data_IF_571961096032
#
_entry.id   IF_571961096032
#
_cell.length_a   1.000
_cell.length_b   1.000
_cell.length_c   1.000
_cell.angle_alpha   90.00
_cell.angle_beta   90.00
_cell.angle_gamma   90.00
#
_symmetry.space_group_name_H-M   'P 1'
#
loop_
_entity.id
_entity.type
_entity.pdbx_description
1 polymer ?
#
# COMPACT_ATOMS: atom_id res chain seq x y z
N UNK A 1 -5.29 5.44 2.56
CA UNK A 1 -5.65 3.76 2.75
C UNK A 1 -6.30 3.54 1.22
N UNK A 2 -6.14 2.61 0.39
CA UNK A 2 -6.95 1.57 -0.75
C UNK A 2 -8.10 1.13 -0.13
N UNK A 3 -9.91 1.82 -0.58
CA UNK A 3 -10.60 1.49 -0.14
C UNK A 3 -10.87 0.17 -1.16
N UNK A 4 -11.43 -0.74 -1.01
CA UNK A 4 -12.42 -2.00 -1.53
C UNK A 4 -12.98 -1.25 -2.66
N UNK A 5 -12.93 -1.42 -3.82
CA UNK A 5 -14.14 -0.61 -4.83
C UNK A 5 -14.95 -1.82 -5.40
N UNK A 6 -13.79 -3.20 -5.96
CA UNK A 6 -15.08 -4.52 -6.58
C UNK A 6 -13.88 -5.32 -6.09
N UNK A 7 -14.38 -6.36 -6.49
CA UNK A 7 -13.93 -7.41 -6.64
C UNK A 7 -13.40 -8.18 -7.99
N UNK A 8 -12.46 -8.73 -8.52
CA UNK A 8 -12.19 -9.10 -9.37
C UNK A 8 -11.39 -10.83 -9.47
N UNK A 9 -11.94 -11.62 -10.53
CA UNK A 9 -12.01 -12.98 -10.44
C UNK A 9 -10.47 -13.17 -11.27
N UNK A 10 -9.44 -14.17 -10.28
CA UNK A 10 -8.24 -14.70 -11.41
C UNK A 10 -8.82 -14.98 -12.89
N UNK A 11 -7.40 -14.28 -13.18
CA UNK A 11 -7.72 -14.55 -14.94
C UNK A 11 -8.26 -13.30 -15.65
N UNK A 12 -8.76 -12.36 -14.84
CA UNK A 12 -9.20 -11.02 -15.21
C UNK A 12 -8.10 -10.28 -15.95
N UNK A 13 -8.31 -9.78 -17.12
CA UNK A 13 -7.44 -8.55 -18.19
C UNK A 13 -7.45 -7.59 -17.59
N UNK A 14 -6.78 -6.89 -17.01
CA UNK A 14 -7.17 -4.93 -16.81
C UNK A 14 -6.02 -4.38 -17.50
N UNK A 15 -5.94 -3.57 -17.73
CA UNK A 15 -5.26 -2.22 -18.26
C UNK A 15 -4.70 -1.24 -17.13
N UNK A 16 -3.48 -1.51 -17.13
CA UNK A 16 -2.31 -0.71 -16.54
C UNK A 16 -1.99 0.46 -16.62
N UNK A 17 -2.22 1.35 -16.11
CA UNK A 17 -2.61 2.90 -16.23
C UNK A 17 -1.14 3.71 -16.01
N UNK A 18 -0.66 3.14 -14.36
CA UNK A 18 0.44 3.74 -13.55
C UNK A 18 0.61 2.74 -12.24
N UNK A 19 1.65 3.28 -12.13
CA UNK A 19 2.71 2.86 -10.28
C UNK A 19 2.47 4.05 -9.65
N UNK A 20 2.39 3.11 -8.28
CA UNK A 20 2.37 4.06 -6.77
C UNK A 20 4.15 4.64 -7.04
N UNK A 21 4.02 6.04 -6.68
CA UNK A 21 5.60 6.16 -5.99
C UNK A 21 5.98 5.57 -4.61
N UNK A 22 4.46 5.02 -3.81
CA UNK A 22 4.77 4.80 -2.18
C UNK A 22 4.68 3.52 -1.89
N UNK A 23 4.25 2.78 -2.82
CA UNK A 23 3.75 1.41 -2.60
C UNK A 23 3.84 0.71 -3.17
N UNK A 24 3.86 -1.36 -3.53
CA UNK A 24 4.06 -1.51 -4.86
C UNK A 24 2.55 -2.06 -5.05
N UNK A 25 1.87 -1.00 -5.67
CA UNK A 25 0.23 -0.52 -6.23
C UNK A 25 0.56 -0.49 -7.81
N UNK A 26 -0.71 -0.90 -8.14
CA UNK A 26 -0.84 -0.18 -9.73
C UNK A 26 -1.96 0.00 -10.31
N UNK A 27 -1.94 1.51 -10.43
CA UNK A 27 -3.78 2.05 -11.13
C UNK A 27 -4.14 0.95 -12.40
N UNK A 28 -4.90 0.56 -12.22
CA UNK A 28 -5.45 -0.61 -13.06
C UNK A 28 -6.97 0.29 -13.51
N UNK A 29 -7.61 0.07 -15.17
CA UNK A 29 -8.50 -0.02 -15.55
C UNK A 29 -9.26 -1.21 -15.73
N UNK A 30 -10.75 -1.58 -15.75
CA UNK A 30 -11.16 -2.89 -15.98
C UNK A 30 -12.68 -1.81 -15.89
N UNK A 31 -13.53 -2.71 -17.36
CA UNK A 31 -14.27 -2.72 -17.26
C UNK A 31 -15.09 -1.37 -17.10
N UNK A 32 -14.14 -0.21 -17.54
CA UNK A 32 -14.44 1.71 -16.96
C UNK A 32 -14.54 1.80 -15.49
N UNK A 33 -13.92 0.98 -14.75
CA UNK A 33 -13.55 1.39 -13.69
C UNK A 33 -11.89 1.10 -13.22
N UNK A 34 -11.86 2.56 -12.64
CA UNK A 34 -10.53 2.90 -12.28
C UNK A 34 -10.01 2.40 -11.27
N UNK A 35 -9.13 1.81 -10.29
CA UNK A 35 -8.88 1.63 -9.50
C UNK A 35 -7.30 0.80 -9.34
N UNK A 36 -6.84 0.62 -7.97
CA UNK A 36 -5.69 0.82 -7.46
C UNK A 36 -5.69 -1.06 -7.20
N UNK A 37 -4.66 -2.01 -7.67
CA UNK A 37 -4.50 -3.34 -7.55
C UNK A 37 -2.92 -3.09 -6.91
N UNK A 38 -2.62 -4.70 -6.01
CA UNK A 38 -2.15 -4.66 -5.34
C UNK A 38 -1.18 -5.56 -5.95
N UNK A 39 0.43 -5.19 -6.23
CA UNK A 39 1.08 -5.52 -7.83
C UNK A 39 1.29 -7.17 -7.17
N UNK A 40 1.52 -7.71 -6.30
CA UNK A 40 1.68 -9.40 -6.05
C UNK A 40 0.28 -10.09 -6.53
N UNK A 41 -0.88 -9.58 -6.92
CA UNK A 41 -2.01 -10.26 -7.25
C UNK A 41 -2.24 -10.15 -8.81
N UNK A 42 -1.52 -9.36 -9.41
CA UNK A 42 -0.76 -9.34 -10.90
C UNK A 42 -0.04 -10.52 -11.67
N UNK A 43 -0.57 -10.90 -12.57
CA UNK A 43 0.69 -11.89 -13.61
C UNK A 43 0.48 -11.00 -14.62
N UNK A 44 1.98 -10.59 -14.92
CA UNK A 44 2.39 -9.38 -16.14
C UNK A 44 3.50 -9.51 -16.41
N UNK A 45 3.81 -9.89 -17.43
CA UNK A 45 5.04 -9.34 -18.52
C UNK A 45 5.34 -7.81 -18.96
N UNK A 46 4.48 -6.74 -18.70
CA UNK A 46 4.80 -5.20 -18.72
C UNK A 46 5.95 -4.91 -18.02
N UNK A 47 6.61 -4.03 -18.89
CA UNK A 47 7.70 -3.39 -17.65
C UNK A 47 7.01 -2.22 -17.16
N UNK A 48 7.22 -2.43 -15.66
CA UNK A 48 6.35 -1.73 -15.06
C UNK A 48 7.07 -0.06 -15.12
N UNK A 49 8.60 -0.12 -14.78
CA UNK A 49 8.90 1.23 -15.50
C UNK A 49 8.59 1.79 -16.36
N UNK A 50 8.06 1.50 -17.32
CA UNK A 50 7.59 2.08 -18.72
C UNK A 50 6.64 2.68 -18.23
N UNK A 51 5.28 2.71 -17.42
CA UNK A 51 4.07 3.02 -17.33
C UNK A 51 4.83 4.35 -16.27
N UNK A 52 3.44 5.75 -16.22
CA UNK A 52 3.69 6.36 -15.46
C UNK A 52 3.67 6.12 -14.02
N UNK A 53 4.57 7.12 -13.20
CA UNK A 53 4.28 7.15 -11.74
C UNK A 53 3.10 8.41 -11.45
N UNK A 54 2.13 7.60 -10.38
CA UNK A 54 0.83 8.87 -10.32
C UNK A 54 0.78 9.31 -8.78
N UNK A 55 1.60 10.06 -8.51
CA UNK A 55 1.40 11.05 -6.76
C UNK A 55 0.05 11.09 -6.71
N UNK A 56 -0.59 11.00 -6.97
CA UNK A 56 -2.48 10.91 -6.63
C UNK A 56 -2.39 9.64 -5.60
N UNK A 57 -1.81 8.51 -5.48
CA UNK A 57 -1.75 7.06 -4.93
C UNK A 57 -1.33 7.84 -3.45
N UNK A 58 -2.77 6.90 -2.59
CA UNK A 58 -2.87 7.36 -1.41
C UNK A 58 -1.22 6.88 -0.53
N UNK A 59 -0.60 7.64 0.30
CA UNK A 59 0.13 7.11 0.57
C UNK A 59 0.04 6.33 1.76
N UNK A 60 1.20 5.81 2.21
CA UNK A 60 1.71 4.15 3.02
C UNK A 60 1.05 4.73 4.71
N UNK A 61 0.42 3.87 5.22
CA UNK A 61 0.39 4.35 6.67
C UNK A 61 1.37 4.49 6.89
N UNK A 62 1.17 5.77 8.02
CA UNK A 62 2.67 5.81 8.82
C UNK A 62 2.39 4.79 9.87
N UNK A 63 3.91 4.73 10.18
CA UNK A 63 4.16 2.81 11.13
C UNK A 63 3.26 3.58 12.18
N UNK A 64 2.27 2.17 13.04
CA UNK A 64 2.08 2.63 14.17
C UNK A 64 2.85 2.94 15.14
N UNK A 65 3.22 4.17 15.66
CA UNK A 65 4.27 5.04 17.10
C UNK A 65 4.07 3.27 18.37
N UNK A 66 5.23 2.86 18.39
CA UNK A 66 5.45 2.05 19.36
C UNK A 66 4.59 2.55 20.32
N UNK A 67 4.03 1.29 21.24
CA UNK A 67 3.47 1.86 22.71
C UNK A 67 4.27 2.42 23.33
N UNK A 68 4.72 3.33 24.28
CA UNK A 68 5.74 3.60 25.34
C UNK A 68 7.04 4.21 24.73
N UNK A 69 6.81 4.60 23.54
CA UNK A 69 7.94 5.57 22.94
C UNK A 69 8.01 7.09 23.79
N UNK A 70 6.85 7.15 24.81
CA UNK A 70 6.99 8.46 25.59
C UNK A 70 8.19 7.87 26.70
N UNK A 71 9.44 8.91 27.09
CA UNK A 71 9.60 8.21 28.26
C UNK A 71 9.76 8.26 29.18
N UNK A 72 9.99 8.19 30.05
CA UNK A 72 10.30 7.57 31.85
C UNK A 72 9.25 7.10 32.14
N UNK A 73 8.69 5.41 32.27
CA UNK A 73 7.83 4.20 33.05
C UNK A 73 8.36 3.07 32.96
N UNK A 74 9.39 2.88 33.87
CA UNK A 74 9.51 1.96 34.24
C UNK A 74 10.33 2.18 35.81
N UNK A 75 9.37 2.08 36.93
CA UNK A 75 9.92 2.29 38.07
C UNK A 75 10.71 1.19 38.36
N UNK A 76 11.75 2.16 38.87
CA UNK A 76 12.98 1.09 39.59
C UNK A 76 12.64 0.15 40.42
N UNK A 77 12.83 -1.39 40.26
CA UNK A 77 12.13 -2.53 41.36
C UNK A 77 12.84 -2.29 42.66
N UNK A 78 14.64 -1.67 42.41
CA UNK A 78 15.26 -1.64 43.26
C UNK A 78 15.71 -0.75 44.36
N UNK A 79 14.73 0.48 44.26
CA UNK A 79 14.92 1.42 45.39
C UNK A 79 14.60 1.02 46.42
N UNK A 80 15.39 0.14 47.52
CA UNK A 80 14.80 -0.30 48.66
C UNK A 80 16.14 0.68 49.27
N UNK A 81 15.79 1.45 49.90
CA UNK A 81 16.82 2.66 50.56
C UNK A 81 15.75 2.51 51.95
#
# INVERSE_FOLDING_TARGET
GFPAMTALNGGTTVRLLARSPYSPWVKVEVNGITGWLALVVLDTRAYLDAIPVDFSAPPQPTPTRIPGSFGNAFPDPNNDD
#
